data_IF_139400662488
#
_entry.id   IF_139400662488
#
_cell.length_a   1.000
_cell.length_b   1.000
_cell.length_c   1.000
_cell.angle_alpha   90.00
_cell.angle_beta   90.00
_cell.angle_gamma   90.00
#
_symmetry.space_group_name_H-M   'P 1'
#
loop_
_entity.id
_entity.type
_entity.pdbx_description
1 polymer ?
#
# COMPACT_ATOMS: atom_id res chain seq x y z
N UNK A 1 4.58 -5.93 7.77
CA UNK A 1 4.57 -5.29 6.43
C UNK A 1 5.21 -6.29 5.48
N UNK A 2 4.94 -6.15 3.98
CA UNK A 2 5.78 -7.01 2.80
C UNK A 2 5.76 -6.26 1.56
N UNK A 3 6.65 -6.96 0.68
CA UNK A 3 6.57 -6.22 -0.78
C UNK A 3 5.57 -7.54 -1.48
N UNK A 4 5.29 -7.30 -2.94
CA UNK A 4 4.63 -7.79 -3.29
C UNK A 4 5.19 -7.62 -4.70
N UNK A 5 5.79 -9.22 -5.50
CA UNK A 5 5.95 -9.08 -7.06
C UNK A 5 5.26 -9.81 -7.88
N UNK A 6 3.79 -9.23 -9.10
CA UNK A 6 3.05 -9.89 -9.94
C UNK A 6 3.24 -9.04 -11.32
N UNK A 7 2.49 -10.26 -12.22
CA UNK A 7 2.58 -10.29 -13.54
C UNK A 7 0.87 -9.67 -13.93
N UNK A 8 0.94 -8.59 -14.21
CA UNK A 8 -0.75 -8.54 -15.08
C UNK A 8 -0.58 -8.58 -16.55
N UNK A 9 -1.58 -9.33 -17.08
CA UNK A 9 -1.87 -9.41 -18.27
C UNK A 9 -0.60 -9.80 -18.89
N UNK A 10 0.26 -10.54 -18.64
CA UNK A 10 1.55 -11.14 -19.29
C UNK A 10 2.40 -10.44 -19.39
N UNK A 11 2.36 -8.73 -19.04
CA UNK A 11 3.40 -8.18 -18.57
C UNK A 11 4.12 -7.98 -18.01
N UNK A 12 5.46 -8.33 -17.98
CA UNK A 12 6.24 -7.85 -16.77
C UNK A 12 6.07 -8.27 -15.23
N UNK A 13 7.41 -8.34 -14.53
CA UNK A 13 7.18 -7.72 -12.97
C UNK A 13 7.05 -6.23 -12.38
N UNK A 14 5.64 -6.34 -11.91
CA UNK A 14 5.00 -4.86 -10.84
C UNK A 14 5.14 -5.51 -9.31
N UNK A 15 5.76 -3.86 -8.85
CA UNK A 15 6.04 -4.05 -7.51
C UNK A 15 4.61 -3.52 -6.46
N UNK A 16 4.27 -3.93 -5.43
CA UNK A 16 3.50 -3.10 -4.63
C UNK A 16 4.12 -3.58 -3.06
N UNK A 17 3.68 -2.97 -2.16
CA UNK A 17 3.55 -3.37 -1.06
C UNK A 17 2.26 -3.96 -0.11
N UNK A 18 2.16 -4.98 0.80
CA UNK A 18 1.02 -5.08 1.87
C UNK A 18 1.46 -5.24 3.32
N UNK A 19 0.05 -5.47 3.60
CA UNK A 19 -0.15 -6.03 5.16
C UNK A 19 -0.81 -7.40 5.20
N UNK A 20 -0.06 -8.27 6.46
CA UNK A 20 -1.13 -9.55 7.26
C UNK A 20 -1.99 -8.76 7.67
N UNK A 21 -3.29 -9.25 7.56
CA UNK A 21 -4.16 -9.04 8.48
C UNK A 21 -4.71 -10.43 9.42
N UNK A 22 -4.87 -11.52 8.71
CA UNK A 22 -4.65 -12.60 8.99
C UNK A 22 -2.84 -13.75 9.21
N UNK A 23 -2.84 -14.49 9.61
CA UNK A 23 -1.42 -16.00 8.85
C UNK A 23 -1.71 -16.04 7.13
N UNK A 24 -2.87 -15.68 6.54
CA UNK A 24 -2.97 -16.15 5.37
C UNK A 24 -3.54 -14.75 4.64
N UNK A 25 -4.05 -14.03 4.71
CA UNK A 25 -5.08 -12.94 4.57
C UNK A 25 -4.21 -11.43 4.40
N UNK A 26 -4.01 -11.14 3.23
CA UNK A 26 -3.07 -10.13 3.19
C UNK A 26 -4.08 -8.87 2.49
N UNK A 27 -3.73 -7.77 3.32
CA UNK A 27 -4.54 -5.96 2.59
C UNK A 27 -3.37 -5.53 1.55
N UNK A 28 -3.51 -4.79 0.33
CA UNK A 28 -3.37 -4.19 -0.50
C UNK A 28 -4.34 -3.00 -0.96
N UNK A 29 -3.72 -2.81 -2.51
CA UNK A 29 -4.22 -1.70 -3.01
C UNK A 29 -5.73 -3.04 -4.56
N UNK A 30 -6.54 -2.41 -4.97
CA UNK A 30 -7.22 -2.70 -6.21
C UNK A 30 -6.33 -2.67 -7.29
N UNK A 31 -5.41 -1.81 -7.33
CA UNK A 31 -4.61 -1.84 -8.37
C UNK A 31 -3.45 -2.62 -8.69
N UNK A 32 -3.26 -3.29 -7.35
CA UNK A 32 -1.93 -3.99 -6.90
C UNK A 32 -2.28 -5.85 -7.02
N UNK A 33 -3.58 -6.01 -7.42
CA UNK A 33 -4.11 -7.10 -7.44
C UNK A 33 -5.29 -7.10 -8.60
N UNK A 34 -5.62 -6.14 -9.82
CA UNK A 34 -6.17 -6.53 -10.88
C UNK A 34 -5.59 -5.69 -11.77
N UNK A 35 -5.22 -5.55 -12.79
CA UNK A 35 -4.57 -5.17 -14.12
C UNK A 35 -5.43 -4.24 -14.76
N UNK A 36 -5.27 -3.53 -16.03
CA UNK A 36 -6.50 -3.19 -17.01
C UNK A 36 -7.40 -4.62 -18.10
N UNK A 37 -8.43 -3.98 -17.88
CA UNK A 37 -9.50 -4.58 -18.31
C UNK A 37 -10.13 -5.74 -17.36
N UNK A 38 -9.90 -5.50 -15.64
CA UNK A 38 -10.69 -6.13 -14.68
C UNK A 38 -9.62 -7.64 -14.66
N UNK A 39 -9.09 -7.94 -14.91
CA UNK A 39 -8.20 -9.00 -14.97
C UNK A 39 -7.32 -9.30 -13.68
N UNK A 40 -7.44 -9.98 -12.45
CA UNK A 40 -7.00 -10.08 -11.79
C UNK A 40 -5.40 -10.54 -12.10
N UNK A 41 -4.27 -10.38 -11.65
CA UNK A 41 -2.96 -10.60 -11.98
C UNK A 41 -2.98 -12.16 -12.16
N UNK A 42 -1.98 -12.45 -13.16
CA UNK A 42 -1.41 -13.50 -13.59
C UNK A 42 -0.92 -14.48 -12.67
N UNK A 43 0.23 -13.80 -11.70
CA UNK A 43 0.54 -14.04 -10.58
C UNK A 43 0.87 -12.97 -9.62
N UNK A 44 1.11 -13.43 -8.48
CA UNK A 44 1.69 -12.73 -7.14
C UNK A 44 2.60 -13.81 -6.05
N UNK A 45 2.98 -12.69 -5.86
CA UNK A 45 4.64 -13.40 -4.91
C UNK A 45 4.86 -12.21 -3.68
N UNK A 46 4.57 -13.33 -2.81
CA UNK A 46 4.95 -12.25 -1.51
C UNK A 46 6.10 -12.51 -0.53
N UNK A 47 6.55 -11.25 0.16
CA UNK A 47 8.31 -11.34 0.74
C UNK A 47 8.27 -10.73 1.72
N UNK A 48 8.64 -10.93 3.23
CA UNK A 48 8.66 -10.18 4.36
C UNK A 48 9.92 -9.64 4.45
N UNK A 49 11.06 -10.26 4.23
CA UNK A 49 12.22 -9.49 4.69
C UNK A 49 12.30 -8.38 4.36
N UNK A 50 13.26 -8.06 5.36
CA UNK A 50 13.30 -6.23 5.43
C UNK A 50 14.58 -5.78 3.37
N UNK A 51 15.25 -6.56 3.57
CA UNK A 51 16.01 -6.44 2.35
C UNK A 51 15.38 -7.70 1.24
N UNK A 52 14.45 -7.70 0.54
CA UNK A 52 13.78 -8.59 -0.32
C UNK A 52 14.79 -8.68 -1.27
N UNK A 53 15.61 -8.36 -1.73
CA UNK A 53 16.55 -8.25 -2.92
C UNK A 53 18.10 -8.87 -2.51
N UNK A 54 18.18 -9.16 -1.35
CA UNK A 54 19.66 -9.56 -0.44
C UNK A 54 20.37 -10.96 -1.07
N UNK A 55 19.41 -11.70 -1.68
CA UNK A 55 19.44 -13.50 -2.14
C UNK A 55 19.04 -13.61 -3.49
N UNK A 56 18.98 -12.36 -4.36
CA UNK A 56 18.33 -12.29 -5.83
C UNK A 56 19.31 -13.54 -6.41
N UNK A 57 18.91 -14.05 -7.35
CA UNK A 57 19.32 -15.11 -8.24
C UNK A 57 19.02 -15.36 -9.67
N UNK A 58 19.45 -15.28 -10.76
CA UNK A 58 18.57 -15.49 -12.04
C UNK A 58 18.45 -16.93 -12.26
N UNK A 59 17.34 -17.86 -12.64
CA UNK A 59 16.58 -17.02 -13.73
C UNK A 59 15.49 -16.73 -12.32
N UNK A 60 14.50 -14.99 -12.69
CA UNK A 60 14.09 -14.88 -11.54
C UNK A 60 12.53 -15.76 -10.98
N UNK A 61 11.56 -16.83 -12.04
CA UNK A 61 11.18 -17.58 -11.53
C UNK A 61 11.52 -18.65 -10.53
N UNK A 62 12.85 -18.75 -11.00
CA UNK A 62 13.67 -19.61 -10.13
C UNK A 62 13.77 -19.43 -8.44
N UNK A 63 14.32 -17.87 -8.41
CA UNK A 63 13.85 -17.14 -7.23
C UNK A 63 12.78 -17.05 -6.46
N UNK A 64 11.94 -16.62 -7.29
CA UNK A 64 10.63 -16.45 -6.33
C UNK A 64 10.10 -17.77 -6.06
N UNK A 65 10.10 -18.60 -7.04
CA UNK A 65 10.20 -20.23 -6.13
C UNK A 65 10.38 -20.88 -5.27
N UNK A 66 12.21 -20.40 -5.04
CA UNK A 66 12.31 -20.80 -3.88
C UNK A 66 12.39 -19.89 -2.53
N UNK A 67 11.95 -18.45 -2.89
CA UNK A 67 12.55 -17.48 -1.85
C UNK A 67 11.13 -16.67 -1.61
N UNK A 68 9.92 -16.91 -2.39
CA UNK A 68 8.71 -15.67 -2.31
C UNK A 68 7.27 -17.16 -2.19
N UNK A 69 6.84 -16.54 -1.03
CA UNK A 69 5.38 -17.10 -0.88
C UNK A 69 4.69 -16.64 -1.92
N UNK A 70 3.62 -18.11 -2.85
CA UNK A 70 3.03 -17.69 -4.18
C UNK A 70 1.43 -17.09 -3.07
N UNK A 71 0.73 -16.24 -3.96
CA UNK A 71 -0.45 -16.61 -3.21
C UNK A 71 -1.35 -17.78 -3.98
N UNK A 72 -2.57 -17.60 -3.49
CA UNK A 72 -3.55 -18.68 -4.18
C UNK A 72 -4.44 -18.33 -5.09
N UNK A 73 -4.80 -16.93 -4.52
CA UNK A 73 -5.60 -16.37 -4.79
C UNK A 73 -5.52 -14.59 -5.03
N UNK A 74 -5.58 -13.48 -5.64
CA UNK A 74 -5.92 -12.25 -5.59
C UNK A 74 -7.55 -11.80 -5.67
N UNK A 75 -7.83 -10.91 -4.60
CA UNK A 75 -9.34 -10.33 -4.85
C UNK A 75 -9.24 -8.86 -4.78
N UNK A 76 -9.81 -8.11 -6.22
CA UNK A 76 -10.23 -6.88 -5.76
C UNK A 76 -11.41 -6.61 -4.91
N UNK A 77 -11.49 -5.37 -4.98
CA UNK A 77 -12.88 -4.75 -4.94
C UNK A 77 -13.67 -4.78 -6.11
N UNK A 78 -15.29 -5.43 -5.87
CA UNK A 78 -15.57 -5.80 -6.88
C UNK A 78 -16.29 -4.34 -7.57
N UNK A 79 -16.12 -3.40 -7.07
CA UNK A 79 -16.38 -2.33 -8.21
C UNK A 79 -14.87 -0.95 -8.24
N UNK A 80 -13.36 -1.73 -7.89
CA UNK A 80 -12.80 -1.31 -8.65
C UNK A 80 -12.71 -1.95 -10.17
N UNK A 81 -12.24 -0.83 -10.79
CA UNK A 81 -11.98 -0.75 -12.05
C UNK A 81 -10.98 0.35 -12.54
N UNK A 82 -9.93 0.27 -12.79
CA UNK A 82 -8.94 1.38 -12.94
C UNK A 82 -9.48 2.62 -12.31
N UNK A 83 -9.80 2.89 -11.85
CA UNK A 83 -10.30 4.31 -11.35
C UNK A 83 -11.36 4.73 -12.33
N UNK A 84 -11.57 4.01 -12.72
CA UNK A 84 -13.11 4.74 -13.64
C UNK A 84 -13.95 5.49 -13.11
N UNK A 85 -14.51 5.47 -11.73
CA UNK A 85 -15.23 5.79 -10.74
C UNK A 85 -14.91 7.09 -9.61
N UNK A 86 -13.58 7.74 -10.20
CA UNK A 86 -13.03 8.52 -9.55
C UNK A 86 -13.92 9.59 -8.90
N UNK A 87 -13.40 10.58 -8.00
CA UNK A 87 -12.71 10.10 -6.75
C UNK A 87 -13.20 8.91 -6.18
N UNK A 88 -13.95 8.09 -6.49
CA UNK A 88 -14.58 7.06 -5.62
C UNK A 88 -13.85 5.99 -6.31
N UNK A 89 -12.66 5.70 -5.72
CA UNK A 89 -11.48 4.62 -6.50
C UNK A 89 -11.86 2.96 -6.15
N UNK A 90 -12.40 2.95 -5.52
CA UNK A 90 -12.34 1.65 -4.44
C UNK A 90 -11.27 0.55 -4.49
N UNK A 91 -10.53 1.38 -4.57
CA UNK A 91 -9.20 0.63 -4.96
C UNK A 91 -8.27 0.23 -3.67
N UNK A 92 -8.89 -1.06 -2.87
CA UNK A 92 -8.12 -2.19 -1.93
C UNK A 92 -8.52 -3.22 -2.63
N UNK A 93 -8.17 -4.19 -2.58
CA UNK A 93 -7.41 -5.98 -2.65
C UNK A 93 -7.20 -6.50 -1.30
N UNK A 94 -7.39 -7.92 -1.54
CA UNK A 94 -6.53 -9.04 -0.98
C UNK A 94 -5.42 -9.97 -1.94
N UNK A 95 -4.84 -10.24 -0.94
CA UNK A 95 -3.67 -11.34 -1.40
C UNK A 95 -3.97 -12.67 -0.29
N UNK A 96 -4.66 -13.70 -1.10
CA UNK A 96 -4.58 -14.92 0.06
C UNK A 96 -3.44 -15.97 -0.49
N UNK A 97 -2.24 -15.77 1.24
CA UNK A 97 -1.20 -16.80 0.87
C UNK A 97 -1.58 -18.25 0.74
N UNK A 98 -0.54 -18.89 -0.27
CA UNK A 98 -0.69 -20.36 0.06
C UNK A 98 -0.40 -21.05 1.02
N UNK A 99 0.37 -20.45 2.33
CA UNK A 99 0.59 -21.36 3.12
C UNK A 99 1.02 -19.91 4.76
N UNK A 100 -0.08 -20.17 5.83
CA UNK A 100 0.25 -19.04 6.57
C UNK A 100 1.74 -18.87 7.40
N UNK A 101 1.74 -17.38 7.38
CA UNK A 101 2.67 -16.62 8.05
C UNK A 101 2.61 -16.09 9.45
N UNK A 102 3.66 -16.74 10.29
CA UNK A 102 3.12 -16.46 11.85
C UNK A 102 3.90 -15.40 12.23
N UNK A 103 2.96 -14.28 12.38
CA UNK A 103 3.17 -12.84 13.12
C UNK A 103 3.19 -13.04 14.56
N UNK A 104 4.58 -12.07 15.29
CA UNK A 104 3.23 -11.56 16.55
C UNK A 104 2.53 -10.53 16.55
N UNK A 105 2.01 -9.89 15.56
CA UNK A 105 1.55 -8.70 15.44
C UNK A 105 0.65 -8.83 13.84
N UNK A 106 -0.40 -8.79 13.83
CA UNK A 106 -1.64 -8.47 12.27
C UNK A 106 -1.63 -7.06 12.59
N UNK A 107 -1.88 -6.73 11.34
CA UNK A 107 -2.80 -5.58 11.02
C UNK A 107 -4.02 -5.57 11.14
N UNK A 108 -4.73 -4.64 11.95
CA UNK A 108 -6.09 -4.34 12.56
C UNK A 108 -6.80 -3.52 11.73
N UNK A 109 -8.28 -3.62 11.42
CA UNK A 109 -9.03 -2.14 11.07
C UNK A 109 -8.87 -1.27 11.81
N UNK A 110 -9.14 -0.03 11.48
CA UNK A 110 -9.86 1.15 12.41
C UNK A 110 -11.14 1.34 12.71
N UNK A 111 -11.24 2.08 13.64
CA UNK A 111 -12.78 1.97 14.13
C UNK A 111 -13.50 2.29 13.30
N UNK A 112 -14.54 2.33 12.47
CA UNK A 112 -15.72 2.58 11.89
C UNK A 112 -15.88 4.40 12.14
N UNK A 113 -15.37 4.85 10.76
CA UNK A 113 -16.30 6.27 10.94
C UNK A 113 -14.79 7.11 10.88
N UNK A 114 -13.84 6.66 11.62
CA UNK A 114 -12.45 7.39 12.52
C UNK A 114 -12.47 8.80 11.95
N UNK A 115 -12.26 8.86 10.73
CA UNK A 115 -11.86 10.45 10.05
C UNK A 115 -13.19 11.21 9.52
N UNK A 116 -14.43 10.60 9.62
CA UNK A 116 -15.71 11.32 9.65
C UNK A 116 -16.08 11.77 10.65
N UNK A 117 -15.58 11.17 12.21
CA UNK A 117 -16.42 11.74 13.46
C UNK A 117 -14.79 12.22 14.26
N UNK A 118 -13.96 12.14 13.96
CA UNK A 118 -12.97 12.45 14.72
C UNK A 118 -12.39 14.05 13.94
N UNK A 119 -12.23 14.62 15.24
CA UNK A 119 -12.24 16.59 15.46
C UNK A 119 -10.69 16.93 14.26
N UNK A 120 -10.92 17.38 13.14
CA UNK A 120 -9.91 18.00 12.61
C UNK A 120 -8.66 18.14 13.29
N UNK A 121 -8.66 18.79 14.38
CA UNK A 121 -7.68 19.15 15.45
C UNK A 121 -6.80 17.84 15.76
N UNK A 122 -7.59 16.54 16.01
CA UNK A 122 -7.18 16.03 16.51
C UNK A 122 -6.56 14.81 15.31
N UNK A 123 -7.00 15.10 14.35
CA UNK A 123 -6.51 14.27 13.23
C UNK A 123 -4.89 15.03 12.65
N UNK A 124 -5.11 16.48 12.75
CA UNK A 124 -3.92 16.79 12.19
C UNK A 124 -2.73 17.12 13.43
N UNK A 125 -3.07 16.73 15.09
CA UNK A 125 -2.25 16.36 15.72
C UNK A 125 -1.62 15.24 15.28
N UNK A 126 -2.27 13.75 15.10
CA UNK A 126 -2.09 12.67 14.32
C UNK A 126 -0.39 12.60 13.65
N UNK A 127 -0.23 11.49 14.09
CA UNK A 127 0.93 10.74 13.04
C UNK A 127 0.16 9.59 12.44
N UNK A 128 0.41 9.73 10.81
CA UNK A 128 0.48 8.61 10.02
C UNK A 128 1.67 7.93 9.32
N UNK A 129 1.39 6.44 9.96
CA UNK A 129 3.33 5.90 9.53
C UNK A 129 2.84 5.02 8.46
N UNK A 130 3.30 5.51 7.06
CA UNK A 130 3.41 4.44 6.00
C UNK A 130 4.83 3.55 5.89
N UNK A 131 4.29 2.33 5.39
CA UNK A 131 5.49 1.04 5.18
C UNK A 131 5.62 0.60 4.38
N UNK A 132 6.91 0.18 3.77
CA UNK A 132 6.33 -0.03 2.13
C UNK A 132 7.73 -0.12 1.78
N UNK A 133 8.04 -0.77 0.63
CA UNK A 133 9.61 -0.78 -0.08
C UNK A 133 9.84 -0.01 -1.43
N UNK A 134 9.22 0.84 -1.90
CA UNK A 134 9.38 1.86 -3.03
C UNK A 134 10.60 2.74 -2.46
N UNK A 135 10.44 3.35 -3.62
CA UNK A 135 11.70 4.01 -4.19
C UNK A 135 12.12 5.28 -2.93
N UNK A 136 12.93 5.64 -2.58
CA UNK A 136 13.50 6.62 -1.35
C UNK A 136 13.20 7.90 -2.00
N UNK A 137 12.89 8.30 -3.29
CA UNK A 137 12.73 9.37 -3.96
C UNK A 137 13.11 9.10 -5.46
N UNK A 138 12.53 10.20 -6.06
CA UNK A 138 12.50 10.82 -7.63
C UNK A 138 13.79 11.28 -7.77
N UNK A 139 14.81 11.42 -8.41
CA UNK A 139 15.50 12.96 -8.85
C UNK A 139 14.90 13.67 -9.85
N UNK A 140 15.13 14.97 -9.94
CA UNK A 140 13.98 15.42 -11.15
C UNK A 140 15.45 15.18 -12.47
N UNK A 141 15.28 14.92 -13.65
CA UNK A 141 16.07 14.79 -14.89
C UNK A 141 17.19 15.58 -14.89
N UNK A 142 17.51 16.75 -14.28
CA UNK A 142 18.33 17.63 -14.61
C UNK A 142 19.08 17.48 -13.21
N UNK A 143 19.38 16.70 -12.29
CA UNK A 143 19.91 16.33 -10.87
C UNK A 143 21.13 14.77 -11.06
N UNK A 144 22.21 14.80 -11.11
CA UNK A 144 23.24 14.01 -10.67
C UNK A 144 23.13 13.33 -9.63
N UNK A 145 22.46 13.93 -8.62
CA UNK A 145 22.40 12.97 -7.14
C UNK A 145 21.53 11.06 -7.32
N UNK A 146 22.68 10.57 -6.88
CA UNK A 146 21.91 9.22 -7.26
C UNK A 146 20.89 9.27 -5.82
N UNK A 147 19.60 8.54 -6.04
CA UNK A 147 18.96 7.96 -5.17
C UNK A 147 18.84 6.50 -4.89
N UNK A 148 19.22 6.02 -3.69
CA UNK A 148 19.22 4.80 -3.46
C UNK A 148 17.66 4.07 -3.68
N UNK A 149 17.59 2.84 -4.60
CA UNK A 149 16.59 2.09 -4.77
C UNK A 149 17.28 0.88 -4.33
N UNK A 150 16.99 0.03 -3.22
CA UNK A 150 17.64 -0.88 -2.92
C UNK A 150 16.59 -1.88 -2.69
N UNK A 151 15.06 -1.33 -2.47
CA UNK A 151 13.95 -2.35 -2.77
C UNK A 151 13.98 -2.62 -1.37
N UNK A 152 14.13 -2.08 -0.40
CA UNK A 152 14.41 -2.38 1.27
C UNK A 152 13.23 -1.81 2.20
N UNK A 153 12.43 -2.53 2.76
CA UNK A 153 11.88 -1.99 3.90
C UNK A 153 11.80 -0.85 4.65
N UNK A 154 10.84 0.81 4.50
CA UNK A 154 11.63 1.64 5.00
C UNK A 154 9.69 1.88 5.51
N UNK A 155 10.05 3.15 6.58
CA UNK A 155 8.68 3.43 7.28
C UNK A 155 8.91 5.74 7.10
N UNK A 156 7.80 5.73 6.94
CA UNK A 156 7.66 7.33 6.68
C UNK A 156 6.84 7.44 8.28
N UNK A 157 7.06 9.44 8.22
CA UNK A 157 5.55 9.80 8.75
C UNK A 157 5.11 10.96 8.00
N UNK A 158 3.89 10.78 8.20
CA UNK A 158 2.83 11.77 7.38
C UNK A 158 1.60 12.47 8.32
N UNK A 159 1.14 13.74 7.65
CA UNK A 159 0.29 14.47 8.54
C UNK A 159 -0.55 14.42 7.63
N UNK A 160 -2.08 14.66 8.46
CA UNK A 160 -3.46 15.05 7.60
C UNK A 160 -3.43 16.32 7.11
N UNK A 161 -3.68 16.18 6.01
CA UNK A 161 -4.35 17.25 5.12
C UNK A 161 -5.59 17.79 5.27
N UNK A 162 -6.44 16.47 4.72
CA UNK A 162 -7.94 16.78 4.61
C UNK A 162 -8.48 15.36 4.59
N UNK A 163 -9.63 15.31 4.29
CA UNK A 163 -10.41 13.70 4.39
C UNK A 163 -11.92 14.05 3.37
N UNK A 164 -12.50 15.58 3.16
CA UNK A 164 -13.09 15.57 1.42
C UNK A 164 -12.78 16.60 1.31
N UNK A 165 -12.95 16.44 -0.05
CA UNK A 165 -12.30 17.20 -1.49
C UNK A 165 -12.79 16.40 -2.44
N UNK A 166 -12.61 17.46 -3.87
CA UNK A 166 -12.78 17.04 -4.93
C UNK A 166 -12.18 15.90 -5.53
N UNK A 167 -10.86 15.84 -4.86
CA UNK A 167 -9.95 14.77 -5.43
C UNK A 167 -10.32 13.73 -4.68
N UNK A 168 -10.39 13.76 -3.42
CA UNK A 168 -10.67 12.63 -2.30
C UNK A 168 -11.71 11.55 -1.85
N UNK A 169 -12.55 12.65 -2.31
CA UNK A 169 -14.20 11.90 -2.54
C UNK A 169 -14.63 11.76 -1.30
N UNK A 170 -15.06 10.33 -0.99
CA UNK A 170 -15.35 9.70 0.51
C UNK A 170 -14.48 8.83 0.38
N UNK A 171 -13.98 8.18 -0.11
CA UNK A 171 -12.35 7.00 -0.06
C UNK A 171 -11.30 7.21 0.35
N UNK A 172 -10.79 8.57 0.32
CA UNK A 172 -9.16 8.75 0.54
C UNK A 172 -9.12 9.54 1.56
N UNK A 173 -8.48 9.59 2.53
CA UNK A 173 -7.64 10.35 3.06
C UNK A 173 -6.30 10.96 2.29
N UNK A 174 -6.29 12.70 2.49
CA UNK A 174 -5.01 13.40 1.62
C UNK A 174 -4.29 13.28 2.99
N UNK A 175 -3.00 12.62 2.93
CA UNK A 175 -1.64 13.09 3.43
C UNK A 175 -0.49 13.96 2.67
N UNK A 176 0.53 14.50 3.96
CA UNK A 176 1.51 15.31 3.16
C UNK A 176 1.92 14.00 2.80
N UNK A 177 3.05 14.13 1.51
CA UNK A 177 4.02 13.46 0.84
C UNK A 177 5.37 14.24 0.85
N UNK A 178 6.13 14.81 1.75
CA UNK A 178 7.44 15.57 1.57
C UNK A 178 8.45 14.95 2.46
N UNK A 179 9.46 14.53 1.79
CA UNK A 179 11.24 14.00 2.40
C UNK A 179 11.47 15.29 3.13
N UNK A 180 11.07 15.26 4.50
CA UNK A 180 10.69 16.06 5.06
C UNK A 180 12.57 17.31 5.37
N UNK A 181 13.25 17.30 4.42
CA UNK A 181 14.28 18.36 4.55
C UNK A 181 14.87 18.47 5.76
N UNK A 182 14.96 17.30 7.01
CA UNK A 182 15.89 17.11 8.26
C UNK A 182 14.82 17.29 9.11
N UNK A 183 13.87 17.96 9.14
CA UNK A 183 12.52 18.20 10.33
C UNK A 183 11.37 17.18 10.11
N UNK A 184 11.66 15.88 9.66
CA UNK A 184 11.11 14.48 9.89
C UNK A 184 9.76 13.75 9.61
N UNK A 185 9.34 14.42 8.36
CA UNK A 185 8.68 13.68 7.49
C UNK A 185 9.39 13.28 6.67
N UNK A 186 8.11 11.64 5.86
CA UNK A 186 7.98 11.18 5.07
C UNK A 186 7.26 10.87 4.23
N UNK A 187 6.89 10.22 3.31
CA UNK A 187 5.88 10.09 2.06
C UNK A 187 6.07 8.54 1.54
N UNK A 188 5.33 8.36 0.41
CA UNK A 188 5.02 6.94 -0.17
C UNK A 188 5.89 8.05 -1.70
N UNK A 189 6.28 6.33 -2.69
CA UNK A 189 6.92 6.73 -4.12
C UNK A 189 6.44 5.30 -4.35
N UNK A 190 6.89 4.91 -5.67
CA UNK A 190 6.55 3.74 -6.84
C UNK A 190 6.97 2.81 -5.90
N UNK A 191 5.75 2.03 -6.11
CA UNK A 191 6.46 0.48 -4.73
C UNK A 191 5.65 0.33 -3.70
N UNK A 192 5.48 1.67 -3.27
CA UNK A 192 4.77 1.70 -2.07
C UNK A 192 3.50 1.47 -1.97
N UNK A 193 3.02 1.39 -3.02
CA UNK A 193 1.87 1.51 -3.78
C UNK A 193 0.78 0.26 -3.09
N UNK A 194 -0.34 0.08 -2.65
CA UNK A 194 -0.92 -0.85 -1.54
C UNK A 194 -0.41 -0.92 0.21
N UNK A 195 0.76 0.01 0.37
CA UNK A 195 1.38 -0.82 1.55
C UNK A 195 0.16 -0.06 2.70
N UNK A 196 0.66 -0.28 4.00
CA UNK A 196 -0.46 -0.14 4.71
C UNK A 196 -0.16 1.58 5.22
N UNK A 197 -0.94 2.67 5.37
CA UNK A 197 -0.66 3.71 6.26
C UNK A 197 -1.37 3.01 7.83
N UNK A 198 -0.12 3.33 9.06
CA UNK A 198 -0.59 3.06 10.26
C UNK A 198 -0.86 4.35 11.06
N UNK A 199 -1.86 3.79 11.97
CA UNK A 199 -1.45 5.02 13.18
C UNK A 199 -0.06 4.84 13.89
N UNK A 200 0.16 5.58 13.78
CA UNK A 200 2.07 5.72 14.16
C UNK A 200 1.84 5.15 15.69
N UNK A 201 3.00 4.15 15.54
CA UNK A 201 3.21 3.05 16.66
C UNK A 201 2.39 1.93 16.89
N UNK A 202 1.12 2.13 15.76
CA UNK A 202 0.20 0.59 16.17
C UNK A 202 0.29 -0.33 14.91
N UNK A 203 -0.33 -1.47 14.96
CA UNK A 203 -0.95 -2.00 13.76
C UNK A 203 -2.15 -1.35 13.06
N UNK A 204 -2.93 -1.24 13.86
CA UNK A 204 -4.00 0.03 13.08
C UNK A 204 -3.55 0.19 11.92
N UNK A 205 -4.28 -0.41 11.10
CA UNK A 205 -4.38 0.77 9.29
C UNK A 205 -5.64 1.40 9.27
N UNK A 206 -4.63 2.43 9.12
CA UNK A 206 -5.39 4.26 9.10
C UNK A 206 -6.31 3.91 7.36
N UNK A 207 -5.17 3.49 6.34
CA UNK A 207 -5.93 3.42 5.30
C UNK A 207 -4.53 2.84 4.19
N UNK A 208 -4.35 2.71 2.87
CA UNK A 208 -3.76 1.65 2.37
C UNK A 208 -3.12 2.49 0.91
N UNK A 209 -2.18 2.55 0.54
CA UNK A 209 -1.56 3.55 -0.25
C UNK A 209 -2.08 3.32 -1.34
N UNK A 210 -3.00 4.78 -2.32
CA UNK A 210 -3.63 4.05 -3.75
C UNK A 210 -2.71 5.04 -4.36
N UNK A 211 -2.61 6.55 -4.51
CA UNK A 211 -2.20 7.11 -5.52
C UNK A 211 -1.50 8.58 -4.89
N UNK A 212 -0.87 9.09 -5.67
CA UNK A 212 0.54 10.33 -5.64
C UNK A 212 -0.05 11.17 -6.37
N UNK A 213 -0.07 12.58 -6.44
CA UNK A 213 -0.37 13.83 -7.40
C UNK A 213 0.57 14.10 -8.44
N UNK A 214 1.96 13.81 -7.91
CA UNK A 214 3.29 13.94 -8.18
C UNK A 214 4.52 13.15 -8.79
N UNK A 215 4.83 12.84 -9.63
CA UNK A 215 5.57 12.02 -9.90
C UNK A 215 7.09 11.79 -9.50
N UNK A 216 7.54 12.74 -8.46
CA UNK A 216 8.80 12.90 -8.27
C UNK A 216 9.07 12.60 -6.39
N UNK A 217 7.61 11.91 -6.38
CA UNK A 217 7.49 11.37 -4.67
C UNK A 217 7.33 12.31 -3.56
N UNK A 218 6.60 13.49 -4.00
CA UNK A 218 6.78 14.62 -3.13
C UNK A 218 4.96 15.17 -3.37
N UNK A 219 5.01 16.35 -2.46
CA UNK A 219 3.75 16.68 -2.39
C UNK A 219 2.48 16.30 -1.55
N UNK A 220 1.71 15.13 -2.40
CA UNK A 220 0.20 14.62 -1.20
C UNK A 220 0.29 13.25 -1.99
N UNK A 221 -0.36 12.61 -0.95
CA UNK A 221 -0.59 11.30 -1.30
C UNK A 221 -1.93 11.06 -0.75
N UNK A 222 -2.80 10.52 -1.24
CA UNK A 222 -4.03 10.04 -1.41
C UNK A 222 -4.55 8.35 -1.17
N UNK A 223 -4.48 8.12 0.39
CA UNK A 223 -4.86 6.63 1.01
C UNK A 223 -5.99 6.41 0.75
N UNK A 224 -6.69 5.14 0.33
CA UNK A 224 -7.69 4.34 0.51
C UNK A 224 -8.04 4.06 1.81
N UNK A 225 -9.14 4.98 2.20
CA UNK A 225 -9.55 4.99 3.89
C UNK A 225 -10.19 3.58 4.31
N UNK A 226 -9.81 2.80 5.66
CA UNK A 226 -9.89 1.44 5.92
C UNK A 226 -10.62 1.34 7.29
N UNK A 227 -11.17 3.08 7.60
CA UNK A 227 -12.50 3.21 8.15
C UNK A 227 -14.02 3.07 7.79
N UNK A 228 -14.24 2.87 6.76
CA UNK A 228 -15.24 3.24 5.75
C UNK A 228 -16.06 1.86 5.94
N UNK A 229 -16.83 1.67 5.98
CA UNK A 229 -17.98 0.80 5.87
C UNK A 229 -17.90 -0.31 4.57
N UNK A 230 -18.11 0.48 3.48
CA UNK A 230 -17.53 -0.12 2.34
C UNK A 230 -15.98 -0.65 2.72
N UNK A 231 -15.17 -0.16 2.95
CA UNK A 231 -13.94 -0.95 2.92
C UNK A 231 -14.00 -2.01 4.20
N UNK A 232 -14.71 -2.40 5.04
CA UNK A 232 -14.39 -3.01 6.19
C UNK A 232 -15.30 -3.96 5.59
N UNK A 233 -17.46 -3.94 4.78
CA UNK A 233 -17.64 -5.04 4.22
C UNK A 233 -16.87 -5.84 3.83
N UNK A 234 -16.19 -5.43 2.47
CA UNK A 234 -15.59 -6.19 1.14
C UNK A 234 -14.12 -6.73 2.45
N UNK A 235 -13.56 -6.54 3.74
CA UNK A 235 -12.74 -7.35 4.14
C UNK A 235 -13.25 -7.97 5.15
N UNK A 236 -14.24 -7.85 6.12
CA UNK A 236 -14.41 -8.37 7.42
C UNK A 236 -14.15 -9.87 7.01
N UNK A 237 -14.68 -10.66 5.85
CA UNK A 237 -15.31 -11.65 5.65
C UNK A 237 -14.27 -12.29 5.48
N UNK A 238 -13.21 -12.12 5.34
CA UNK A 238 -12.24 -13.23 5.33
C UNK A 238 -10.72 -12.94 6.28
N UNK A 239 -11.44 -12.38 7.35
CA UNK A 239 -10.59 -12.18 8.76
C UNK A 239 -10.70 -13.20 9.93
N UNK A 240 -10.63 -14.35 9.59
CA UNK A 240 -11.22 -16.11 10.13
C UNK A 240 -10.38 -16.37 10.13
#
# INVERSE_FOLDING_TARGET
MSTLLFVQNGEGYFSCTGTLLTPTVMLTAGHCVEGAGGQANDETWVRFDEDAISDYFVPTSAWLAANWIRATQVIPHPMYDDYSAFPNTFDVGLVILSQPVTRTTYGRLPPLGYFDTTPQATLKAQRFEPVGYGLLGKAPPTSNKPIPDDYARYKGLQRFIEVSSTTSGSQSVKLTNNPGAGNGGGGTCNGDSGGPTLFNNTSVVAAVNSFSVTPNCKGTDFMFRMDTALAQNFVTPYLK
#
